data_IF_956051403131
#
_entry.id   IF_956051403131
#
_cell.length_a   1.000
_cell.length_b   1.000
_cell.length_c   1.000
_cell.angle_alpha   90.00
_cell.angle_beta   90.00
_cell.angle_gamma   90.00
#
_symmetry.space_group_name_H-M   'P 1'
#
loop_
_entity.id
_entity.type
_entity.pdbx_description
1 polymer ?
#
# COMPACT_ATOMS: atom_id res chain seq x y z
N UNK A 1 10.57 31.84 -9.02
CA UNK A 1 11.05 30.72 -7.86
C UNK A 1 11.20 29.30 -8.53
N UNK A 2 12.52 28.94 -8.32
CA UNK A 2 13.66 28.28 -8.87
C UNK A 2 13.34 26.97 -8.27
N UNK A 3 13.42 26.02 -9.73
CA UNK A 3 14.13 24.88 -9.89
C UNK A 3 14.11 23.62 -8.49
N UNK A 4 13.14 22.79 -8.53
CA UNK A 4 13.19 21.64 -7.59
C UNK A 4 12.51 20.39 -8.50
N UNK A 5 13.39 20.06 -9.80
CA UNK A 5 12.31 19.51 -10.25
C UNK A 5 13.67 17.91 -11.28
N UNK A 6 14.78 18.36 -10.60
CA UNK A 6 15.74 17.10 -11.68
C UNK A 6 15.99 16.13 -11.15
N UNK A 7 15.93 15.57 -9.84
CA UNK A 7 16.20 14.35 -9.47
C UNK A 7 15.12 13.97 -8.01
N UNK A 8 14.11 13.41 -8.51
CA UNK A 8 12.94 12.73 -7.59
C UNK A 8 12.58 11.46 -8.35
N UNK A 9 13.45 10.61 -8.53
CA UNK A 9 12.89 9.22 -8.95
C UNK A 9 11.72 8.94 -7.99
N UNK A 10 10.81 9.35 -7.82
CA UNK A 10 9.72 9.44 -7.13
C UNK A 10 7.92 9.73 -7.68
N UNK A 11 7.62 8.30 -7.83
CA UNK A 11 5.99 8.30 -8.16
C UNK A 11 5.15 8.35 -6.88
N UNK A 12 3.84 8.30 -7.37
CA UNK A 12 2.90 8.70 -6.13
C UNK A 12 1.56 7.66 -7.00
N UNK A 13 1.29 6.59 -6.70
CA UNK A 13 -0.18 6.07 -7.36
C UNK A 13 -1.07 5.94 -6.25
N UNK A 14 -2.44 6.40 -6.56
CA UNK A 14 -3.27 5.45 -5.82
C UNK A 14 -3.94 4.62 -6.40
N UNK A 15 -4.95 3.87 -5.56
CA UNK A 15 -6.30 3.12 -5.66
C UNK A 15 -7.52 4.10 -5.97
N UNK A 16 -8.51 3.21 -5.81
CA UNK A 16 -9.78 4.01 -5.52
C UNK A 16 -10.60 4.62 -4.11
N UNK A 17 -9.81 4.10 -3.36
CA UNK A 17 -10.26 4.20 -2.30
C UNK A 17 -10.74 5.19 -0.97
N UNK A 18 -9.42 6.29 -1.79
CA UNK A 18 -9.24 7.78 -1.46
C UNK A 18 -8.47 8.52 -2.59
N UNK A 19 -8.98 8.89 -3.44
CA UNK A 19 -7.71 9.53 -4.60
C UNK A 19 -7.72 10.74 -4.02
N UNK A 20 -8.76 11.52 -3.72
CA UNK A 20 -8.58 13.08 -3.13
C UNK A 20 -7.21 13.36 -2.20
N UNK A 21 -7.08 12.22 -1.47
CA UNK A 21 -5.91 12.10 -0.38
C UNK A 21 -4.74 11.91 -1.31
N UNK A 22 -4.49 10.88 -2.16
CA UNK A 22 -3.17 10.86 -2.91
C UNK A 22 -2.85 12.15 -4.33
N UNK A 23 -4.20 12.93 -4.59
CA UNK A 23 -3.64 13.98 -4.81
C UNK A 23 -3.60 15.13 -4.06
N UNK A 24 -4.00 15.21 -3.00
CA UNK A 24 -3.52 16.08 -2.00
C UNK A 24 -2.03 16.05 -1.67
N UNK A 25 -1.26 14.74 -1.28
CA UNK A 25 -0.09 14.58 -1.02
C UNK A 25 0.87 14.33 -2.45
N UNK A 26 0.07 14.75 -3.18
CA UNK A 26 1.15 15.09 -4.41
C UNK A 26 1.23 16.68 -4.50
N UNK A 27 0.15 17.41 -4.85
CA UNK A 27 0.15 18.87 -4.51
C UNK A 27 1.43 19.22 -3.20
N UNK A 28 1.00 18.71 -1.97
CA UNK A 28 2.23 19.28 -1.41
C UNK A 28 3.45 18.73 -1.58
N UNK A 29 3.64 17.51 -2.09
CA UNK A 29 4.81 16.96 -2.74
C UNK A 29 5.67 17.85 -3.72
N UNK A 30 4.57 18.57 -4.91
CA UNK A 30 5.09 19.00 -5.63
C UNK A 30 5.32 18.49 -6.87
N UNK A 31 4.80 17.02 -7.02
CA UNK A 31 4.89 15.69 -7.82
C UNK A 31 3.59 15.54 -8.20
N UNK A 32 3.51 14.62 -9.65
CA UNK A 32 2.17 14.48 -10.34
C UNK A 32 1.85 13.12 -10.15
N UNK A 33 0.59 12.73 -9.95
CA UNK A 33 0.01 11.37 -9.14
C UNK A 33 0.37 10.35 -10.78
N UNK A 34 1.28 9.48 -10.05
CA UNK A 34 1.15 8.35 -11.63
C UNK A 34 0.00 8.37 -12.26
N UNK A 35 0.63 7.60 -13.35
CA UNK A 35 -0.35 7.16 -14.57
C UNK A 35 -0.78 5.09 -14.10
N UNK A 36 -2.35 5.38 -13.41
CA UNK A 36 -2.39 3.83 -13.46
C UNK A 36 -3.99 3.83 -13.89
N UNK A 37 -4.11 2.79 -14.84
CA UNK A 37 -5.45 2.14 -14.54
C UNK A 37 -5.90 1.39 -13.66
N UNK A 38 -7.02 1.99 -12.88
CA UNK A 38 -7.34 1.45 -11.42
C UNK A 38 -9.15 0.97 -11.60
N UNK A 39 -9.24 -0.24 -12.26
CA UNK A 39 -10.79 -0.24 -12.29
C UNK A 39 -11.28 -1.85 -12.23
N UNK A 40 -12.91 -2.12 -11.76
CA UNK A 40 -13.11 -3.48 -11.42
C UNK A 40 -13.94 -4.20 -13.35
N UNK A 41 -13.51 -5.43 -13.19
CA UNK A 41 -13.96 -6.47 -14.17
C UNK A 41 -15.53 -6.31 -14.34
N UNK A 42 -16.64 -6.92 -14.97
CA UNK A 42 -18.06 -6.88 -15.09
C UNK A 42 -18.12 -8.09 -13.82
N UNK A 43 -17.46 -8.96 -13.65
CA UNK A 43 -17.60 -10.18 -12.26
C UNK A 43 -17.39 -9.46 -11.20
N UNK A 44 -16.58 -8.33 -10.64
CA UNK A 44 -15.82 -7.61 -9.63
C UNK A 44 -14.55 -8.14 -9.39
N UNK A 45 -13.35 -8.66 -9.98
CA UNK A 45 -12.06 -8.48 -9.88
C UNK A 45 -11.78 -7.20 -10.42
N UNK A 46 -10.25 -7.00 -9.58
CA UNK A 46 -9.64 -5.91 -9.69
C UNK A 46 -8.79 -5.93 -11.29
N UNK A 47 -9.11 -4.91 -11.84
CA UNK A 47 -8.23 -4.69 -12.99
C UNK A 47 -7.06 -3.54 -12.86
N UNK A 48 -5.42 -3.44 -13.02
CA UNK A 48 -4.43 -2.67 -12.83
C UNK A 48 -3.68 -2.98 -14.04
N UNK A 49 -3.67 -1.74 -14.93
CA UNK A 49 -2.28 -1.52 -15.98
C UNK A 49 -1.78 -0.13 -15.27
N UNK A 50 -0.41 -0.28 -15.29
CA UNK A 50 0.23 0.96 -15.51
C UNK A 50 0.47 1.50 -16.62
N UNK A 51 0.14 2.63 -17.21
CA UNK A 51 0.69 3.78 -17.84
C UNK A 51 1.79 4.17 -18.00
N UNK A 52 2.74 4.41 -17.41
CA UNK A 52 3.79 4.69 -17.27
C UNK A 52 5.00 4.01 -16.79
N UNK A 53 6.33 4.82 -17.20
CA UNK A 53 7.51 3.92 -17.38
C UNK A 53 7.71 4.45 -15.57
N UNK A 54 7.63 3.24 -14.63
CA UNK A 54 7.83 2.96 -13.22
C UNK A 54 9.67 2.25 -12.59
N UNK A 55 10.36 2.03 -13.91
CA UNK A 55 11.61 1.06 -13.84
C UNK A 55 12.45 1.83 -13.37
N UNK A 56 12.98 1.59 -12.22
CA UNK A 56 14.08 2.26 -11.13
C UNK A 56 13.61 3.27 -10.45
N UNK A 57 12.56 3.54 -10.35
CA UNK A 57 11.34 4.74 -9.92
C UNK A 57 11.36 4.19 -8.22
N UNK A 58 11.40 4.97 -7.39
CA UNK A 58 11.05 4.31 -6.04
C UNK A 58 9.45 4.99 -6.16
N UNK A 59 8.27 4.16 -5.60
CA UNK A 59 7.15 3.89 -6.31
C UNK A 59 6.44 4.17 -4.72
N UNK A 60 5.37 5.23 -4.93
CA UNK A 60 4.64 5.32 -3.12
C UNK A 60 3.14 4.93 -3.41
N UNK A 61 2.20 3.95 -3.11
CA UNK A 61 1.18 3.02 -3.54
C UNK A 61 0.15 3.90 -2.20
N UNK A 62 -0.72 4.98 -2.09
CA UNK A 62 -1.25 5.52 -1.57
C UNK A 62 -3.01 4.73 -1.51
N UNK A 63 -2.78 4.06 -0.64
CA UNK A 63 -4.11 3.11 -0.53
C UNK A 63 -5.27 2.74 0.93
N UNK A 64 -5.69 3.21 1.63
CA UNK A 64 -6.56 3.10 2.74
C UNK A 64 -6.97 1.90 2.63
N UNK A 65 -7.08 0.98 3.54
CA UNK A 65 -8.07 -0.10 3.07
C UNK A 65 -9.22 0.05 4.27
N UNK A 66 -10.28 0.72 3.77
CA UNK A 66 -11.50 1.51 4.29
C UNK A 66 -12.23 0.71 3.87
N UNK A 67 -13.48 0.86 4.06
CA UNK A 67 -14.42 -0.15 3.56
C UNK A 67 -15.07 0.28 2.23
N UNK A 68 -15.03 -0.68 0.95
CA UNK A 68 -15.33 -1.77 1.55
C UNK A 68 -13.44 -2.70 1.77
N UNK A 69 -13.10 -2.98 2.58
CA UNK A 69 -12.06 -3.57 3.36
C UNK A 69 -11.36 -4.65 2.54
N UNK A 70 -12.04 -5.23 1.89
CA UNK A 70 -11.32 -6.88 1.25
C UNK A 70 -11.16 -6.10 -0.29
N UNK A 71 -12.17 -5.38 -0.59
CA UNK A 71 -11.69 -5.23 -2.22
C UNK A 71 -10.56 -4.21 -2.21
N UNK A 72 -10.34 -2.55 -1.23
CA UNK A 72 -9.81 -2.01 -0.89
C UNK A 72 -8.14 -2.69 -0.61
N UNK A 73 -8.38 -3.98 -0.05
CA UNK A 73 -6.84 -4.07 0.41
C UNK A 73 -6.64 -4.84 -0.97
N UNK A 74 -7.11 -6.24 -1.69
CA UNK A 74 -7.23 -6.98 -2.73
C UNK A 74 -6.24 -5.84 -4.21
N UNK A 75 -7.31 -4.64 -4.29
CA UNK A 75 -6.77 -3.64 -5.38
C UNK A 75 -5.33 -3.20 -4.71
N UNK A 76 -5.14 -2.83 -3.40
CA UNK A 76 -3.85 -2.44 -3.22
C UNK A 76 -2.58 -3.28 -3.48
N UNK A 77 -3.19 -4.45 -3.01
CA UNK A 77 -1.74 -5.92 -3.37
C UNK A 77 -1.82 -6.18 -4.67
N UNK A 78 -2.64 -6.32 -5.72
CA UNK A 78 -2.20 -6.09 -7.48
C UNK A 78 -1.67 -5.29 -8.08
N UNK A 79 -1.87 -4.02 -6.84
CA UNK A 79 -1.10 -2.89 -7.67
C UNK A 79 0.21 -2.86 -7.37
N UNK A 80 0.59 -3.10 -6.06
CA UNK A 80 1.95 -3.64 -6.10
C UNK A 80 2.75 -4.63 -6.22
N UNK A 81 2.32 -5.77 -6.71
CA UNK A 81 2.53 -6.50 -7.83
C UNK A 81 2.99 -6.14 -9.27
N UNK A 82 1.61 -5.23 -9.89
CA UNK A 82 1.98 -5.35 -11.06
C UNK A 82 3.07 -4.30 -11.31
N UNK A 83 3.55 -2.95 -9.90
CA UNK A 83 4.79 -1.94 -10.23
C UNK A 83 5.91 -3.07 -9.98
N UNK A 84 6.04 -3.89 -8.91
CA UNK A 84 6.70 -4.98 -8.87
C UNK A 84 7.61 -5.63 -9.70
N UNK A 85 6.62 -6.32 -10.71
CA UNK A 85 6.40 -6.57 -12.37
C UNK A 85 7.52 -5.72 -13.15
N UNK A 86 6.73 -4.02 -12.91
CA UNK A 86 7.22 -3.22 -14.27
C UNK A 86 8.74 -2.86 -13.49
N UNK A 87 9.26 -3.16 -12.32
CA UNK A 87 10.67 -2.95 -11.81
C UNK A 87 10.86 -1.89 -11.42
N UNK A 88 10.08 -1.64 -10.82
CA UNK A 88 10.41 -0.31 -9.42
C UNK A 88 11.30 -0.46 -8.97
N UNK A 89 11.82 0.49 -8.35
CA UNK A 89 13.39 0.44 -7.73
C UNK A 89 12.80 -0.43 -6.41
N UNK A 90 11.58 0.47 -5.38
CA UNK A 90 11.38 0.12 -4.26
C UNK A 90 9.51 0.63 -4.44
N UNK A 91 9.35 -0.56 -3.53
CA UNK A 91 7.60 0.00 -3.54
C UNK A 91 7.07 0.35 -1.95
N UNK A 92 6.51 1.58 -1.92
CA UNK A 92 6.52 1.27 -0.38
C UNK A 92 4.60 1.85 -0.64
N UNK A 93 3.97 0.49 -0.22
CA UNK A 93 2.58 0.86 0.47
C UNK A 93 1.94 1.87 1.40
N UNK A 94 1.28 3.07 1.59
CA UNK A 94 1.05 3.78 2.26
C UNK A 94 -0.56 3.47 2.28
N UNK A 95 -1.04 3.04 3.80
CA UNK A 95 -2.18 2.91 4.10
C UNK A 95 -2.49 3.36 5.49
N UNK A 96 -3.15 4.84 5.15
CA UNK A 96 -3.31 6.03 6.36
C UNK A 96 -4.45 5.16 6.83
N UNK A 97 -5.51 4.64 6.85
CA UNK A 97 -5.98 3.78 7.44
C UNK A 97 -6.15 1.99 7.13
N UNK A 98 -5.75 1.50 7.88
CA UNK A 98 -5.20 -0.25 8.55
C UNK A 98 -6.39 -1.10 8.87
N UNK A 99 -7.25 -1.01 7.82
CA UNK A 99 -8.36 -2.12 8.32
C UNK A 99 -7.78 -3.26 8.42
N UNK A 100 -8.09 -4.56 9.07
CA UNK A 100 -8.03 -5.53 10.11
C UNK A 100 -7.22 -5.14 11.27
N UNK A 101 -6.61 -4.22 11.77
CA UNK A 101 -6.00 -3.57 12.89
C UNK A 101 -6.71 -4.19 14.28
N UNK A 102 -8.03 -4.60 14.02
CA UNK A 102 -8.66 -4.57 15.26
C UNK A 102 -8.36 -6.10 16.12
N UNK A 103 -8.20 -6.78 15.08
CA UNK A 103 -7.47 -8.83 15.72
C UNK A 103 -6.19 -8.74 15.55
N UNK A 104 -5.14 -7.73 16.37
CA UNK A 104 -3.88 -7.46 16.68
C UNK A 104 -3.30 -8.40 17.95
N UNK A 105 -4.59 -9.34 18.82
CA UNK A 105 -3.83 -10.35 19.67
C UNK A 105 -4.59 -11.38 19.79
N UNK A 106 -4.70 -12.87 20.26
CA UNK A 106 -5.22 -13.32 20.75
C UNK A 106 -5.84 -12.94 22.22
N UNK A 107 -6.98 -13.07 22.63
CA UNK A 107 -7.97 -12.70 23.39
C UNK A 107 -8.05 -14.35 24.61
N UNK A 108 -7.18 -14.02 25.86
CA UNK A 108 -7.34 -15.42 26.72
C UNK A 108 -8.08 -16.97 25.88
N UNK A 109 -6.82 -17.07 24.98
CA UNK A 109 -6.51 -19.11 24.48
C UNK A 109 -8.07 -19.25 23.54
N UNK A 110 -8.25 -17.91 23.00
CA UNK A 110 -9.05 -17.96 21.96
C UNK A 110 -8.41 -18.55 20.62
N UNK A 111 -9.40 -19.50 20.01
CA UNK A 111 -9.02 -20.02 18.89
C UNK A 111 -9.60 -18.95 17.63
N UNK A 112 -8.77 -17.42 17.41
CA UNK A 112 -9.03 -16.43 16.77
C UNK A 112 -8.23 -15.85 15.74
N UNK A 113 -7.93 -15.59 14.59
CA UNK A 113 -7.12 -15.17 13.88
C UNK A 113 -6.72 -14.00 14.23
N UNK A 114 -5.05 -13.49 13.93
CA UNK A 114 -4.45 -12.42 13.53
C UNK A 114 -4.63 -11.71 12.77
N UNK A 115 -5.41 -11.02 12.24
CA UNK A 115 -5.97 -10.53 10.81
C UNK A 115 -4.87 -9.30 10.21
N UNK A 116 -4.39 -8.45 11.35
CA UNK A 116 -3.33 -7.88 11.18
C UNK A 116 -1.85 -8.42 10.84
N UNK A 117 -1.60 -9.93 11.52
CA UNK A 117 -0.78 -10.51 10.87
C UNK A 117 -0.71 -11.31 9.71
N UNK A 118 -1.92 -11.51 9.28
CA UNK A 118 -2.50 -11.92 7.70
C UNK A 118 -1.63 -10.53 6.90
N UNK A 119 -2.87 -10.13 6.99
CA UNK A 119 -2.45 -8.17 6.01
C UNK A 119 -1.33 -8.39 6.23
N UNK A 120 0.07 -8.10 6.75
CA UNK A 120 1.05 -7.91 6.92
C UNK A 120 1.99 -9.17 5.97
N UNK A 121 1.72 -10.03 6.25
CA UNK A 121 1.86 -11.15 4.91
C UNK A 121 1.88 -10.76 3.79
N UNK A 122 0.57 -10.47 3.34
CA UNK A 122 0.40 -10.58 2.07
C UNK A 122 0.91 -9.57 1.43
N UNK A 123 1.11 -8.01 2.69
CA UNK A 123 2.15 -7.09 1.53
C UNK A 123 3.73 -7.54 1.38
N UNK A 124 4.19 -8.36 2.62
CA UNK A 124 5.90 -9.00 2.01
C UNK A 124 5.43 -10.24 0.91
N UNK A 125 4.27 -10.50 0.77
CA UNK A 125 4.58 -11.62 -0.30
C UNK A 125 4.31 -11.03 -1.53
N UNK A 126 3.63 -9.85 -1.90
CA UNK A 126 3.45 -8.93 -3.07
C UNK A 126 4.44 -8.41 -3.43
N UNK A 127 5.78 -8.19 -2.51
CA UNK A 127 6.75 -7.65 -2.84
C UNK A 127 6.67 -6.11 -2.26
N UNK A 128 6.14 -5.50 -1.33
CA UNK A 128 6.12 -4.01 -0.88
C UNK A 128 7.41 -4.43 0.13
N UNK A 129 8.50 -3.20 -0.42
CA UNK A 129 9.71 -3.08 0.63
C UNK A 129 9.09 -2.39 1.85
N UNK A 130 7.98 -1.52 1.56
CA UNK A 130 7.82 -1.18 3.38
C UNK A 130 6.52 -0.39 3.11
N UNK A 131 5.83 -0.83 4.41
CA UNK A 131 4.53 -0.04 4.78
C UNK A 131 4.32 0.75 5.61
N UNK A 132 3.74 2.02 5.29
CA UNK A 132 3.43 3.22 6.19
C UNK A 132 2.18 3.31 6.65
N UNK A 133 1.69 3.44 7.91
CA UNK A 133 0.39 3.73 8.24
C UNK A 133 0.57 4.68 9.49
N UNK A 134 -0.88 5.59 9.41
CA UNK A 134 -0.63 6.31 10.50
C UNK A 134 -2.19 5.93 11.41
N UNK A 135 -1.77 5.80 13.06
CA UNK A 135 -2.77 4.88 13.71
C UNK A 135 -2.89 3.60 13.86
N UNK A 136 -1.96 2.58 13.96
CA UNK A 136 -2.16 1.50 14.40
C UNK A 136 -2.65 1.41 15.91
N UNK A 137 -3.57 0.89 15.77
CA UNK A 137 -4.80 1.14 17.14
C UNK A 137 -3.95 -0.37 18.05
N UNK A 138 -3.15 -0.46 18.10
CA UNK A 138 -1.60 -1.03 18.95
C UNK A 138 -1.07 -0.12 19.15
N UNK A 139 -0.37 0.29 20.17
CA UNK A 139 1.03 1.36 20.59
C UNK A 139 2.28 0.70 20.70
N UNK A 140 2.27 -0.54 19.54
CA UNK A 140 3.66 -0.85 19.23
C UNK A 140 4.41 -1.26 17.60
N UNK A 141 3.83 -1.11 16.86
CA UNK A 141 3.46 -1.54 15.36
C UNK A 141 5.18 -0.88 14.94
N UNK A 142 5.73 -0.12 15.69
CA UNK A 142 7.07 0.16 15.23
C UNK A 142 8.37 -0.64 15.06
N UNK A 143 7.89 -1.95 14.16
CA UNK A 143 8.64 -3.22 14.28
C UNK A 143 8.23 -4.41 13.48
N UNK A 144 8.31 -4.47 12.55
CA UNK A 144 8.38 -5.49 11.33
C UNK A 144 9.08 -5.63 10.43
N UNK A 145 10.58 -5.67 11.06
CA UNK A 145 11.45 -6.19 9.35
C UNK A 145 11.77 -7.55 10.25
N UNK A 146 12.03 -8.47 9.73
CA UNK A 146 11.70 -10.06 9.27
C UNK A 146 13.28 -10.60 10.11
N UNK A 147 12.57 -10.97 11.39
CA UNK A 147 13.59 -12.03 12.26
C UNK A 147 12.46 -12.84 12.51
N UNK A 148 12.97 -14.42 12.09
CA UNK A 148 12.39 -15.73 12.89
C UNK A 148 12.76 -15.56 14.09
N UNK A 149 11.44 -15.82 14.79
CA UNK A 149 11.27 -16.45 16.08
C UNK A 149 9.76 -16.93 16.24
N UNK A 150 9.72 -18.30 15.88
CA UNK A 150 8.87 -19.20 16.19
C UNK A 150 9.16 -20.13 18.05
N UNK A 151 8.66 -19.08 18.76
CA UNK A 151 8.66 -19.97 20.01
C UNK A 151 7.17 -19.99 20.69
#
# INVERSE_FOLDING_TARGET
MKKMQEDRNLLVFSGNAHRALAESICRELGVRPGKALVSTFSDGEVQVEIEENVRRQEVFVVQPTCAPAAENLMELLVLVDALKRASAASVTAVVPYFGYSRQDRRLRSSRVPITAKVAAKMFTAVGADRVLTVDLHADHAHGVRGGDDDV
#
